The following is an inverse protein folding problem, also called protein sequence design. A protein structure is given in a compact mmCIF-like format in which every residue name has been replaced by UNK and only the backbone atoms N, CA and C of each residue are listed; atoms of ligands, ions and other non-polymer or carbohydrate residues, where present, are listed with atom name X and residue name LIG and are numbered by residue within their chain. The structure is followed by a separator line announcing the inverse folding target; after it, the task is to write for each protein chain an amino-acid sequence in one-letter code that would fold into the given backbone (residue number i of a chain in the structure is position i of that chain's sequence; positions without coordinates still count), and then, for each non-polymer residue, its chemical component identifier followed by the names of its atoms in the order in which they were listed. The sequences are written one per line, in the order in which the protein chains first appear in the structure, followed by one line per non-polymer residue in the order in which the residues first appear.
data_IF_801523381338
#
_entry.id   IF_801523381338
#
_cell.length_a   1.000
_cell.length_b   1.000
_cell.length_c   1.000
_cell.angle_alpha   90.00
_cell.angle_beta   90.00
_cell.angle_gamma   90.00
#
_symmetry.space_group_name_H-M   'P 1'
#
loop_
_entity.id
_entity.type
_entity.pdbx_description
1 polymer ?
#
# COMPACT_ATOMS: atom_id res chain seq x y z
N UNK A 1 -9.45 14.04 5.93
CA UNK A 1 -9.11 14.12 7.73
C UNK A 1 -8.61 15.82 7.82
N UNK A 2 -9.34 15.60 9.18
CA UNK A 2 -9.47 16.60 10.06
C UNK A 2 -8.39 16.88 11.18
N UNK A 3 -6.84 17.22 10.91
CA UNK A 3 -6.41 17.52 11.75
C UNK A 3 -6.56 18.91 13.04
N UNK A 4 -6.50 18.30 14.32
CA UNK A 4 -6.72 19.12 15.41
C UNK A 4 -5.64 20.38 15.14
N UNK A 5 -5.33 21.31 15.75
CA UNK A 5 -4.83 23.08 15.37
C UNK A 5 -3.37 22.41 16.00
N UNK A 6 -3.14 21.44 16.86
CA UNK A 6 -2.36 20.91 17.52
C UNK A 6 -1.50 20.29 16.33
N UNK A 7 -2.01 19.27 15.96
CA UNK A 7 -1.54 18.09 15.56
C UNK A 7 -0.79 19.10 13.63
N UNK A 8 -1.55 20.08 13.64
CA UNK A 8 -1.07 20.90 11.82
C UNK A 8 0.02 21.75 12.78
N UNK A 9 -0.05 22.16 14.19
CA UNK A 9 1.32 23.19 14.12
C UNK A 9 2.49 22.27 14.32
N UNK A 10 2.20 20.96 15.22
CA UNK A 10 3.13 19.92 14.95
C UNK A 10 4.05 19.70 13.81
N UNK A 11 2.87 19.30 12.77
CA UNK A 11 3.49 19.13 11.56
C UNK A 11 3.94 20.33 10.95
N UNK A 12 3.38 21.43 11.01
CA UNK A 12 4.70 22.63 10.68
C UNK A 12 6.03 22.28 10.97
N UNK A 13 6.11 22.55 12.29
CA UNK A 13 7.20 22.96 13.20
C UNK A 13 8.48 21.47 12.88
N UNK A 14 7.53 19.91 12.87
CA UNK A 14 8.69 19.50 11.95
C UNK A 14 9.18 19.69 10.63
N UNK A 15 8.60 20.47 9.60
CA UNK A 15 8.76 20.75 8.35
C UNK A 15 9.49 21.98 8.25
N UNK A 16 9.92 22.76 8.97
CA UNK A 16 10.28 23.45 9.32
C UNK A 16 11.87 23.30 9.96
N UNK A 17 11.93 22.69 10.53
CA UNK A 17 13.36 21.58 11.49
C UNK A 17 14.45 21.69 10.48
N UNK A 18 15.40 22.33 9.48
CA UNK A 18 16.04 21.40 8.76
C UNK A 18 17.40 21.25 9.81
N UNK A 19 18.29 20.08 9.39
CA UNK A 19 19.39 19.83 9.87
C UNK A 19 20.44 19.48 8.87
N UNK A 20 21.55 20.04 8.94
CA UNK A 20 22.65 19.38 7.62
C UNK A 20 23.01 18.11 7.97
N UNK A 21 23.18 17.62 7.42
CA UNK A 21 23.62 15.79 6.83
C UNK A 21 24.50 15.90 5.67
N UNK A 22 25.46 14.76 6.21
CA UNK A 22 26.47 14.02 4.97
C UNK A 22 25.74 13.27 4.38
N UNK A 23 24.65 12.53 4.39
CA UNK A 23 24.08 12.41 3.78
C UNK A 23 23.53 11.94 2.85
N UNK A 24 22.59 11.78 1.68
CA UNK A 24 22.14 12.14 0.23
C UNK A 24 20.97 11.91 0.67
N UNK A 25 20.33 12.94 -0.44
CA UNK A 25 18.94 13.44 0.30
C UNK A 25 18.05 13.61 -1.28
N UNK A 26 16.70 12.74 -1.02
CA UNK A 26 15.68 12.84 -2.18
C UNK A 26 15.22 14.63 -1.97
N UNK A 27 15.73 15.73 -3.19
CA UNK A 27 15.25 16.77 -2.44
C UNK A 27 13.47 16.64 -2.78
N UNK A 28 13.04 16.03 -3.82
CA UNK A 28 11.51 16.07 -4.16
C UNK A 28 10.70 15.53 -2.80
N UNK A 29 11.48 14.26 -2.47
CA UNK A 29 10.62 13.74 -0.78
C UNK A 29 10.82 14.25 -0.08
N UNK A 30 12.34 14.92 0.48
CA UNK A 30 11.67 16.08 1.53
C UNK A 30 10.80 17.62 1.21
N UNK A 31 10.19 17.39 0.58
CA UNK A 31 9.34 18.45 0.06
C UNK A 31 8.36 18.11 0.98
N UNK A 32 7.81 16.87 1.16
CA UNK A 32 6.90 16.21 1.38
C UNK A 32 6.60 15.47 2.75
N UNK A 33 7.91 15.32 3.37
CA UNK A 33 8.67 15.18 4.64
C UNK A 33 7.17 15.36 5.67
N UNK A 34 6.98 14.87 6.35
CA UNK A 34 6.09 14.77 7.59
C UNK A 34 4.34 15.47 6.91
N UNK A 35 4.35 15.30 5.84
CA UNK A 35 2.94 15.63 5.22
C UNK A 35 1.91 14.51 5.52
N UNK A 36 0.92 15.07 6.03
CA UNK A 36 -0.21 14.04 6.10
C UNK A 36 -0.88 13.82 5.24
N UNK A 37 -0.41 13.31 3.96
CA UNK A 37 -0.76 12.96 2.92
C UNK A 37 -2.85 11.71 2.75
N UNK A 38 -4.06 12.59 2.48
CA UNK A 38 -5.20 11.89 2.70
C UNK A 38 -5.50 10.50 2.12
N UNK A 39 -5.58 9.89 2.33
CA UNK A 39 -6.36 8.63 1.89
C UNK A 39 -7.66 7.47 2.78
N UNK A 40 -8.26 7.55 1.99
CA UNK A 40 -10.09 7.63 2.03
C UNK A 40 -10.36 8.68 2.68
N UNK A 41 -11.70 8.58 3.85
CA UNK A 41 -12.39 9.35 4.76
C UNK A 41 -11.44 9.85 5.86
N UNK A 42 -10.60 8.87 6.57
CA UNK A 42 -10.12 9.67 7.92
C UNK A 42 -8.51 9.10 8.01
N UNK A 43 -8.28 8.37 6.93
CA UNK A 43 -6.50 7.72 6.53
C UNK A 43 -5.85 8.29 6.28
N UNK A 44 -4.49 7.87 6.06
CA UNK A 44 -3.25 9.11 5.35
C UNK A 44 -2.28 8.32 5.34
N UNK A 45 -1.36 8.52 4.63
CA UNK A 45 0.00 7.78 4.34
C UNK A 45 0.81 9.57 5.15
N UNK A 46 2.40 9.29 5.44
CA UNK A 46 3.11 10.56 5.91
C UNK A 46 4.92 9.61 6.07
N UNK A 47 5.39 10.31 5.26
CA UNK A 47 6.97 9.92 4.80
C UNK A 47 7.37 10.14 6.33
N UNK A 48 8.01 9.56 6.74
CA UNK A 48 8.56 10.61 8.46
C UNK A 48 10.19 10.08 8.28
N UNK A 49 10.74 9.41 7.50
CA UNK A 49 12.38 9.13 7.54
C UNK A 49 12.49 7.99 6.09
N UNK A 50 13.89 8.19 5.47
CA UNK A 50 14.23 7.73 4.69
C UNK A 50 15.60 7.66 4.81
N UNK A 51 16.20 6.39 3.88
CA UNK A 51 17.68 6.21 3.69
C UNK A 51 17.93 5.96 2.16
N UNK A 52 18.81 6.51 1.69
CA UNK A 52 19.64 6.30 0.37
C UNK A 52 18.66 7.38 -0.94
N UNK A 53 18.66 6.86 -1.93
CA UNK A 53 18.40 7.39 -3.65
C UNK A 53 18.76 6.65 -4.41
N UNK A 54 18.48 6.88 -5.84
CA UNK A 54 18.90 6.31 -6.70
C UNK A 54 20.66 6.13 -7.02
N UNK A 55 21.18 6.79 -6.33
CA UNK A 55 22.67 7.23 -6.41
C UNK A 55 23.40 5.89 -5.31
N UNK A 56 22.55 5.80 -4.77
CA UNK A 56 22.74 4.61 -3.33
C UNK A 56 23.06 2.92 -4.08
N UNK A 57 21.80 2.91 -4.68
CA UNK A 57 21.25 1.44 -4.84
C UNK A 57 22.59 1.32 -6.17
N UNK A 58 22.95 2.53 -7.04
CA UNK A 58 24.60 2.33 -7.94
C UNK A 58 25.52 1.63 -7.32
N UNK A 59 25.55 3.06 -5.85
CA UNK A 59 27.17 3.03 -5.32
C UNK A 59 26.81 1.13 -4.65
N UNK A 60 25.72 0.69 -4.01
CA UNK A 60 25.95 -0.68 -3.43
C UNK A 60 26.31 -1.89 -4.30
N UNK A 61 25.13 -1.58 -5.93
CA UNK A 61 25.95 -2.31 -6.86
C UNK A 61 27.58 -2.30 -7.48
N UNK A 62 28.08 -1.21 -7.48
CA UNK A 62 29.71 -1.18 -7.57
C UNK A 62 30.31 -1.53 -6.62
N UNK A 63 29.99 -2.13 -5.35
CA UNK A 63 31.28 -2.47 -4.54
C UNK A 63 31.59 -3.58 -4.59
N UNK A 64 30.81 -4.76 -5.22
CA UNK A 64 31.29 -5.66 -5.90
C UNK A 64 32.89 -5.70 -7.25
N UNK A 65 32.55 -4.43 -7.67
CA UNK A 65 33.54 -4.48 -8.65
C UNK A 65 34.78 -2.92 -7.91
N UNK A 66 34.54 -2.91 -6.89
CA UNK A 66 35.74 -2.10 -6.72
C UNK A 66 35.59 -0.22 -7.07
N UNK A 67 35.13 -0.38 -7.80
CA UNK A 67 34.65 1.07 -8.86
C UNK A 67 33.46 1.94 -8.25
N UNK A 68 34.06 2.92 -7.86
CA UNK A 68 33.24 4.49 -7.63
C UNK A 68 31.77 4.62 -8.34
N UNK A 69 30.91 4.94 -7.26
CA UNK A 69 29.95 5.48 -8.60
C UNK A 69 29.83 6.64 -9.73
N UNK A 70 29.64 6.33 -10.76
CA UNK A 70 29.54 7.05 -11.79
C UNK A 70 28.23 7.97 -11.82
N UNK A 71 28.67 9.31 -12.89
CA UNK A 71 27.28 9.91 -13.36
C UNK A 71 26.04 9.59 -13.29
N UNK A 72 25.22 9.91 -12.43
CA UNK A 72 23.63 9.38 -12.79
C UNK A 72 23.06 9.04 -14.27
N UNK A 73 23.54 10.09 -15.24
CA UNK A 73 23.33 9.85 -16.33
C UNK A 73 23.28 8.28 -17.25
N UNK A 74 24.45 7.65 -16.33
CA UNK A 74 25.28 6.37 -16.63
C UNK A 74 24.56 4.99 -16.03
N UNK A 75 23.91 5.42 -14.54
CA UNK A 75 23.44 5.03 -13.79
C UNK A 75 22.09 4.70 -14.12
N UNK A 76 21.40 5.21 -14.14
CA UNK A 76 20.05 4.80 -14.61
C UNK A 76 20.25 3.53 -15.76
N UNK A 77 21.11 3.30 -16.38
CA UNK A 77 21.54 1.73 -17.09
C UNK A 77 21.47 0.78 -16.67
N UNK A 78 21.97 0.70 -15.23
CA UNK A 78 22.72 0.21 -14.31
C UNK A 78 21.63 0.00 -13.06
N UNK A 79 20.57 0.55 -12.94
CA UNK A 79 19.18 0.43 -12.61
C UNK A 79 18.67 0.03 -12.99
N UNK A 80 18.14 0.09 -14.41
CA UNK A 80 17.57 -0.98 -14.86
C UNK A 80 17.95 -2.33 -15.81
N UNK A 81 18.89 -2.22 -15.40
CA UNK A 81 19.94 -4.19 -15.63
C UNK A 81 19.56 -4.56 -14.49
N UNK A 82 19.78 -4.34 -13.38
CA UNK A 82 19.49 -4.67 -12.19
C UNK A 82 18.12 -4.80 -12.01
N UNK A 83 17.05 -4.31 -12.19
CA UNK A 83 15.38 -4.56 -12.12
C UNK A 83 15.13 -5.52 -13.12
N UNK A 84 15.67 -5.82 -14.27
CA UNK A 84 15.42 -6.56 -15.06
C UNK A 84 16.12 -7.75 -14.84
N UNK A 85 17.28 -7.96 -14.22
CA UNK A 85 17.72 -9.08 -14.01
C UNK A 85 17.62 -9.76 -12.73
N UNK A 86 16.26 -8.98 -12.10
CA UNK A 86 16.39 -9.41 -10.58
C UNK A 86 17.39 -9.29 -9.47
N UNK A 87 18.47 -8.32 -9.45
CA UNK A 87 19.39 -8.15 -8.71
C UNK A 87 18.87 -7.32 -7.89
N UNK A 88 18.45 -8.04 -6.24
CA UNK A 88 17.60 -7.67 -5.47
C UNK A 88 18.35 -6.95 -3.84
N UNK A 89 19.61 -7.34 -3.99
CA UNK A 89 20.22 -6.54 -2.81
C UNK A 89 20.82 -5.57 -2.67
N UNK A 90 20.85 -4.67 -4.19
CA UNK A 90 21.07 -2.87 -4.23
C UNK A 90 20.03 -2.37 -3.61
N UNK A 91 18.76 -2.71 -3.71
CA UNK A 91 17.76 -1.91 -3.73
C UNK A 91 17.44 -2.25 -2.42
N UNK A 92 17.97 -3.26 -1.74
CA UNK A 92 17.63 -3.47 -0.04
C UNK A 92 18.82 -2.48 0.67
N UNK A 93 19.46 -1.72 0.36
CA UNK A 93 20.02 -0.69 0.44
C UNK A 93 19.49 0.65 0.89
N UNK A 94 18.89 0.78 0.73
CA UNK A 94 17.50 2.29 0.71
C UNK A 94 16.09 1.84 1.33
N UNK A 95 16.38 2.49 2.36
CA UNK A 95 14.86 2.51 3.53
C UNK A 95 14.16 3.26 3.73
N UNK A 96 12.73 2.99 4.66
CA UNK A 96 11.76 4.26 4.34
C UNK A 96 11.05 4.13 5.34
N UNK A 97 10.15 4.58 6.19
CA UNK A 97 9.58 4.77 7.07
C UNK A 97 8.54 5.95 7.31
N UNK A 98 7.09 5.25 7.09
CA UNK A 98 5.83 5.62 6.90
C UNK A 98 4.81 5.54 8.00
N UNK A 99 4.27 6.82 8.67
CA UNK A 99 3.32 6.96 9.91
C UNK A 99 1.87 6.54 8.53
N UNK A 100 1.35 5.77 9.08
CA UNK A 100 0.23 4.89 8.43
C UNK A 100 -0.89 4.83 8.91
N UNK A 101 -1.82 6.18 8.58
CA UNK A 101 -3.53 5.75 9.49
C UNK A 101 -4.32 5.06 8.40
N UNK A 102 -5.04 3.83 9.02
CA UNK A 102 -5.75 2.96 7.92
C UNK A 102 -6.59 1.99 8.98
N UNK A 103 -8.04 2.02 8.42
CA UNK A 103 -9.10 0.85 9.00
C UNK A 103 -8.25 -0.48 9.50
N UNK A 104 -8.58 -1.33 10.79
CA UNK A 104 -8.08 -2.07 11.17
C UNK A 104 -8.29 -3.72 9.95
N UNK A 105 -9.37 -4.16 9.00
CA UNK A 105 -9.41 -4.63 8.02
C UNK A 105 -8.56 -4.41 6.97
N UNK A 106 -8.27 -3.46 7.10
CA UNK A 106 -6.84 -2.94 5.81
C UNK A 106 -5.74 -3.18 6.48
N UNK A 107 -5.42 -3.09 7.70
CA UNK A 107 -4.07 -3.39 8.67
C UNK A 107 -3.80 -5.12 8.34
N UNK A 108 -4.91 -5.55 8.76
CA UNK A 108 -5.36 -7.22 8.36
C UNK A 108 -5.02 -7.56 7.29
N UNK A 109 -4.81 -7.11 5.89
CA UNK A 109 -4.77 -7.27 4.95
C UNK A 109 -3.12 -7.23 4.48
N UNK A 110 -2.93 -5.61 5.03
CA UNK A 110 -1.19 -5.26 5.04
C UNK A 110 -0.22 -5.88 5.55
N UNK A 111 -0.50 -6.31 6.63
CA UNK A 111 -0.10 -6.93 8.02
C UNK A 111 1.12 -8.63 7.33
N UNK A 112 0.16 -8.65 6.17
CA UNK A 112 0.40 -10.31 5.34
C UNK A 112 1.74 -10.03 4.90
N UNK A 113 2.39 -8.85 4.27
CA UNK A 113 3.69 -8.18 4.17
C UNK A 113 4.18 -8.31 5.40
N UNK A 114 5.41 -9.39 5.49
CA UNK A 114 5.98 -9.61 6.74
C UNK A 114 7.56 -8.96 6.20
N UNK A 115 7.77 -8.57 5.42
CA UNK A 115 9.01 -8.17 5.24
C UNK A 115 9.04 -6.65 5.49
N UNK A 116 9.09 -6.11 6.52
CA UNK A 116 8.95 -4.95 6.93
C UNK A 116 8.65 -5.23 8.26
N UNK A 117 9.05 -3.68 9.32
CA UNK A 117 8.67 -3.44 10.35
C UNK A 117 7.56 -2.38 10.73
N UNK A 118 6.45 -3.09 12.08
CA UNK A 118 5.46 -2.46 12.52
C UNK A 118 6.22 -2.12 13.83
N UNK A 119 5.38 -0.65 13.91
CA UNK A 119 4.83 -0.82 15.35
C UNK A 119 3.79 -0.02 15.50
N UNK A 120 2.88 -0.59 15.70
CA UNK A 120 1.37 -0.30 16.16
C UNK A 120 0.60 0.51 17.07
N UNK A 121 0.08 1.80 16.96
CA UNK A 121 -0.96 1.97 18.18
C UNK A 121 -1.87 1.05 18.69
N UNK A 122 -1.62 1.34 19.93
CA UNK A 122 -1.81 0.10 20.99
C UNK A 122 -3.20 0.78 21.87
N UNK A 123 -4.39 0.25 21.22
CA UNK A 123 -5.20 0.14 21.92
C UNK A 123 -5.76 -0.22 23.58
N UNK A 124 -4.34 -0.81 24.12
CA UNK A 124 -4.49 -1.35 25.47
C UNK A 124 -4.27 -0.44 26.46
N UNK A 125 -3.65 0.56 25.66
CA UNK A 125 -2.61 2.05 26.00
C UNK A 125 -3.78 3.03 26.23
N UNK A 126 -4.25 3.32 24.94
CA UNK A 126 -5.16 4.45 24.68
C UNK A 126 -6.62 4.13 24.39
N UNK A 127 -7.35 4.82 24.68
CA UNK A 127 -9.03 4.81 23.66
C UNK A 127 -8.25 4.91 22.25
N UNK A 128 -8.75 4.18 21.30
CA UNK A 128 -9.32 4.47 20.05
C UNK A 128 -10.18 5.88 19.82
N UNK A 129 -9.43 6.41 18.58
CA UNK A 129 -10.24 7.78 17.92
C UNK A 129 -11.53 7.15 17.75
N UNK A 130 -12.54 7.58 17.71
CA UNK A 130 -13.91 7.38 17.62
C UNK A 130 -13.85 8.17 15.89
N UNK A 131 -13.06 7.22 15.28
CA UNK A 131 -13.24 7.45 13.43
C UNK A 131 -13.43 5.86 12.96
N UNK A 132 -14.58 5.74 11.99
CA UNK A 132 -14.53 4.53 11.30
C UNK A 132 -14.44 4.78 9.55
N UNK A 133 -14.16 3.49 8.96
CA UNK A 133 -14.03 3.71 7.28
C UNK A 133 -15.66 3.79 7.03
N UNK A 134 -15.94 4.55 5.98
CA UNK A 134 -17.34 4.19 5.38
C UNK A 134 -16.92 4.38 4.23
N UNK A 135 -17.28 3.25 2.87
CA UNK A 135 -16.98 3.38 1.75
C UNK A 135 -17.51 4.56 1.33
N UNK A 136 -17.06 5.42 0.14
CA UNK A 136 -17.93 6.55 -0.61
C UNK A 136 -19.24 5.59 -1.24
N UNK A 137 -20.09 6.31 -2.01
CA UNK A 137 -21.00 5.78 -3.00
C UNK A 137 -20.72 4.60 -3.92
N UNK A 138 -19.72 5.13 -4.54
CA UNK A 138 -19.03 4.89 -5.97
C UNK A 138 -17.96 3.34 -5.55
N UNK A 139 -17.42 3.31 -4.24
CA UNK A 139 -17.29 2.40 -3.67
C UNK A 139 -17.74 1.13 -3.15
N UNK A 140 -19.13 1.22 -2.90
CA UNK A 140 -20.17 0.38 -2.42
C UNK A 140 -20.60 -0.62 -3.30
N UNK A 141 -19.70 -1.82 -3.63
CA UNK A 141 -20.79 -2.44 -5.03
C UNK A 141 -20.98 -3.88 -4.50
N UNK A 142 -21.38 -5.03 -4.85
CA UNK A 142 -21.52 -6.19 -4.65
C UNK A 142 -20.23 -7.22 -4.93
N UNK A 143 -20.42 -8.44 -4.34
CA UNK A 143 -19.82 -9.46 -5.17
C UNK A 143 -19.86 -9.91 -5.99
N UNK A 144 -18.68 -9.82 -7.08
CA UNK A 144 -18.21 -10.25 -8.15
C UNK A 144 -18.63 -11.62 -8.76
N UNK A 145 -18.93 -11.80 -9.66
CA UNK A 145 -20.14 -13.29 -9.43
C UNK A 145 -18.61 -14.06 -10.63
N UNK A 146 -17.55 -13.79 -11.08
CA UNK A 146 -16.44 -14.16 -12.07
C UNK A 146 -15.49 -13.81 -10.64
N UNK A 147 -14.94 -13.41 -9.73
CA UNK A 147 -14.12 -13.41 -9.01
C UNK A 147 -14.29 -13.51 -7.27
N UNK A 148 -14.44 -14.58 -6.79
CA UNK A 148 -14.77 -14.65 -5.57
C UNK A 148 -14.29 -13.55 -4.59
N UNK A 149 -12.90 -13.24 -5.02
CA UNK A 149 -12.26 -11.61 -4.08
C UNK A 149 -12.66 -10.41 -4.72
N UNK A 150 -13.03 -10.13 -5.96
CA UNK A 150 -13.54 -8.84 -7.05
C UNK A 150 -14.77 -8.40 -6.27
N UNK A 151 -15.06 -7.23 -6.58
CA UNK A 151 -16.14 -6.40 -6.71
C UNK A 151 -16.92 -6.56 -8.30
N UNK A 152 -18.12 -6.86 -8.21
CA UNK A 152 -19.01 -6.54 -8.97
C UNK A 152 -19.78 -4.97 -9.29
N UNK A 153 -20.84 -5.21 -9.24
CA UNK A 153 -21.48 -3.43 -10.01
C UNK A 153 -21.91 -2.48 -8.16
N UNK A 154 -21.35 -1.42 -8.80
CA UNK A 154 -21.75 -0.38 -7.68
C UNK A 154 -23.09 -0.90 -6.70
N UNK A 155 -23.65 -0.55 -5.96
CA UNK A 155 -24.88 -0.61 -5.31
C UNK A 155 -25.23 0.90 -5.26
N UNK A 156 -26.30 1.10 -5.70
CA UNK A 156 -27.39 2.14 -6.00
C UNK A 156 -28.90 2.30 -4.92
N UNK A 157 -29.32 3.70 -4.89
CA UNK A 157 -30.34 4.00 -4.58
C UNK A 157 -30.45 3.47 -3.00
N UNK A 158 -31.62 2.91 -2.60
CA UNK A 158 -32.14 2.58 -1.16
C UNK A 158 -31.51 1.60 -0.47
N UNK A 159 -30.96 0.45 -1.55
CA UNK A 159 -30.36 -0.47 -0.89
C UNK A 159 -28.76 0.44 -0.60
N UNK A 160 -28.15 0.83 -1.44
CA UNK A 160 -26.80 1.16 -0.97
C UNK A 160 -26.80 1.68 0.19
N UNK A 161 -28.19 3.36 0.39
CA UNK A 161 -28.45 3.77 1.75
C UNK A 161 -28.19 2.90 2.81
N UNK A 162 -29.27 1.96 2.55
CA UNK A 162 -29.62 1.11 3.98
C UNK A 162 -28.02 0.93 4.49
N UNK A 163 -27.38 -0.23 3.39
CA UNK A 163 -25.56 -0.63 4.18
C UNK A 163 -25.03 0.38 4.53
N UNK A 164 -24.94 1.70 4.11
CA UNK A 164 -24.23 2.62 4.96
C UNK A 164 -24.91 3.00 6.14
N UNK A 165 -26.41 3.12 6.48
CA UNK A 165 -26.53 3.80 7.71
C UNK A 165 -26.54 2.30 8.64
N UNK A 166 -26.24 1.06 8.33
CA UNK A 166 -26.27 -0.22 9.05
C UNK A 166 -25.03 -0.15 9.05
N UNK A 167 -23.79 -0.02 8.48
CA UNK A 167 -22.37 0.38 8.53
C UNK A 167 -22.33 1.51 9.66
N UNK A 168 -22.40 2.53 9.58
CA UNK A 168 -22.64 3.46 10.65
C UNK A 168 -23.35 3.09 11.67
N UNK A 169 -24.21 3.05 11.66
CA UNK A 169 -25.15 2.76 13.03
C UNK A 169 -24.34 1.50 14.08
N UNK A 170 -23.83 0.41 13.46
CA UNK A 170 -23.43 -0.31 13.94
C UNK A 170 -21.54 0.15 14.67
N UNK A 171 -21.04 1.34 14.09
CA UNK A 171 -19.90 1.62 14.31
C UNK A 171 -19.91 2.30 15.81
N UNK A 172 -21.01 3.75 15.50
CA UNK A 172 -21.48 4.60 16.39
C UNK A 172 -21.48 3.40 17.49
N UNK A 173 -22.84 2.54 17.67
CA UNK A 173 -23.20 1.88 18.97
C UNK A 173 -21.90 1.25 18.89
N UNK A 174 -21.36 0.06 18.64
CA UNK A 174 -20.10 -0.58 19.12
C UNK A 174 -19.52 0.73 20.01
N UNK A 175 -19.11 1.61 19.04
CA UNK A 175 -17.79 2.59 19.79
C UNK A 175 -18.70 3.10 21.28
N UNK A 176 -19.97 3.56 21.46
CA UNK A 176 -20.27 3.75 22.41
C UNK A 176 -20.72 2.98 23.25
N UNK A 177 -20.58 1.46 23.01
CA UNK A 177 -20.95 0.55 24.20
C UNK A 177 -19.29 0.20 24.65
N UNK A 178 -18.00 0.63 23.96
CA UNK A 178 -17.10 0.49 24.18
C UNK A 178 -16.32 1.24 25.50
N UNK A 179 -16.98 2.84 25.04
CA UNK A 179 -16.87 3.80 26.05
C UNK A 179 -17.24 3.49 27.59
N UNK A 180 -18.37 2.89 27.26
CA UNK A 180 -19.67 2.39 28.16
C UNK A 180 -18.76 1.03 28.85
N UNK A 181 -18.36 0.12 28.38
CA UNK A 181 -17.44 -0.52 28.87
C UNK A 181 -16.13 0.00 30.14
N UNK A 182 -15.50 0.83 29.18
CA UNK A 182 -14.00 1.45 29.76
C UNK A 182 -14.80 2.26 31.13
N UNK A 183 -16.12 2.44 31.51
CA UNK A 183 -16.59 3.81 32.25
C UNK A 183 -15.58 5.24 31.65
N UNK A 184 -14.66 5.10 30.65
CA UNK A 184 -14.14 6.43 29.96
C UNK A 184 -14.70 7.05 28.99
N UNK A 185 -14.85 8.14 28.27
CA UNK A 185 -14.95 8.88 27.45
C UNK A 185 -13.73 8.95 26.61
N UNK A 186 -13.57 8.86 25.39
CA UNK A 186 -12.60 9.80 24.41
C UNK A 186 -11.46 10.66 24.85
N UNK A 187 -11.99 11.90 25.86
CA UNK A 187 -11.75 13.05 25.88
C UNK A 187 -11.42 12.71 27.77
N UNK A 188 -11.35 11.60 28.07
CA UNK A 188 -11.00 10.86 29.36
C UNK A 188 -11.34 11.47 30.54
N UNK A 189 -12.80 11.66 30.13
CA UNK A 189 -13.91 11.99 31.58
C UNK A 189 -14.78 10.85 31.71
N UNK A 190 -14.74 10.48 33.57
CA UNK A 190 -15.67 9.68 33.49
C UNK A 190 -16.60 9.45 33.28
N UNK A 191 -17.24 7.72 33.35
CA UNK A 191 -18.90 8.12 32.61
C UNK A 191 -19.88 8.22 33.71
N UNK A 192 -19.76 7.37 35.24
CA UNK A 192 -19.98 7.33 36.02
C UNK A 192 -18.97 7.06 37.24
N UNK A 193 -18.83 7.58 38.51
CA UNK A 193 -17.96 8.10 39.19
C UNK A 193 -18.64 6.48 40.23
N UNK A 194 -19.06 5.70 40.49
CA UNK A 194 -19.59 4.58 41.20
C UNK A 194 -19.27 3.31 40.85
N UNK A 195 -18.63 3.59 39.68
CA UNK A 195 -18.36 2.37 38.64
C UNK A 195 -16.79 1.62 38.09
N UNK A 196 -16.40 0.92 38.16
CA UNK A 196 -15.35 0.39 38.08
C UNK A 196 -15.56 -0.20 36.60
N UNK A 197 -14.62 0.69 35.33
CA UNK A 197 -14.74 0.30 33.89
C UNK A 197 -13.98 -1.06 33.77
N UNK A 198 -14.15 -1.56 32.02
CA UNK A 198 -13.39 -2.71 32.06
C UNK A 198 -12.07 -2.56 31.55
N UNK A 199 -11.20 -3.58 31.41
CA UNK A 199 -9.82 -3.36 31.22
C UNK A 199 -9.68 -3.23 29.94
N UNK A 200 -9.11 -1.91 29.24
CA UNK A 200 -9.00 -1.79 27.59
C UNK A 200 -8.41 -2.81 26.59
N UNK A 201 -8.12 -3.51 27.37
CA UNK A 201 -7.39 -4.75 26.33
C UNK A 201 -8.69 -5.93 25.84
N UNK A 202 -9.29 -6.06 27.02
CA UNK A 202 -10.94 -6.50 26.74
C UNK A 202 -12.06 -5.56 25.93
N UNK A 203 -12.24 -4.43 26.50
CA UNK A 203 -13.30 -3.73 25.77
C UNK A 203 -13.31 -3.40 24.29
N UNK A 204 -11.77 -3.59 24.05
CA UNK A 204 -11.65 -3.43 22.32
C UNK A 204 -12.41 -4.39 21.78
N UNK A 205 -12.38 -5.32 22.26
CA UNK A 205 -13.07 -6.62 21.30
C UNK A 205 -14.42 -6.20 20.61
N UNK A 206 -14.95 -5.33 20.88
CA UNK A 206 -16.00 -4.83 20.80
C UNK A 206 -15.90 -3.84 19.59
N UNK A 207 -15.08 -3.43 18.91
CA UNK A 207 -14.97 -2.21 18.18
C UNK A 207 -15.27 -3.09 16.69
N UNK A 208 -15.64 -2.63 15.95
CA UNK A 208 -15.75 -3.04 14.15
C UNK A 208 -14.54 -2.68 13.59
N UNK A 209 -13.95 -3.93 12.73
CA UNK A 209 -13.11 -3.72 11.81
C UNK A 209 -13.19 -2.68 10.76
N UNK A 210 -14.15 -1.47 10.67
CA UNK A 210 -13.60 -0.28 9.95
C UNK A 210 -12.97 0.70 10.82
N UNK A 211 -12.52 0.18 12.35
CA UNK A 211 -12.15 1.46 13.04
C UNK A 211 -10.88 1.71 12.65
N UNK A 212 -10.30 3.50 12.71
CA UNK A 212 -9.10 3.06 12.30
C UNK A 212 -7.65 2.70 13.45
N UNK A 213 -6.71 2.22 12.86
CA UNK A 213 -5.95 2.08 13.60
C UNK A 213 -4.57 2.85 13.29
N UNK A 214 -3.44 3.06 13.82
CA UNK A 214 -2.49 3.86 13.10
C UNK A 214 -0.82 3.55 13.25
N UNK A 215 -0.01 3.36 12.81
CA UNK A 215 1.06 2.45 12.54
C UNK A 215 2.35 3.28 12.21
N UNK A 216 3.86 2.88 12.78
CA UNK A 216 4.95 3.29 11.82
C UNK A 216 5.08 1.93 11.22
N UNK A 217 5.33 2.00 9.80
CA UNK A 217 5.78 0.85 9.15
C UNK A 217 6.91 1.21 8.37
N UNK A 218 8.12 0.40 8.44
CA UNK A 218 9.52 1.00 7.68
C UNK A 218 9.93 -0.72 7.36
N UNK A 219 10.15 -0.18 5.86
CA UNK A 219 10.70 -1.49 4.94
C UNK A 219 11.98 -0.58 4.21
N UNK A 220 12.69 -1.78 3.23
CA UNK A 220 13.63 -1.51 2.16
C UNK A 220 12.71 -0.85 0.99
N UNK A 221 13.59 -0.60 -0.02
CA UNK A 221 12.95 -0.67 -1.11
C UNK A 221 12.54 -1.53 -1.95
N UNK A 222 13.13 -2.84 -2.14
CA UNK A 222 12.78 -4.12 -2.82
C UNK A 222 11.50 -4.31 -2.05
N UNK A 223 11.76 -4.56 -0.96
CA UNK A 223 10.06 -4.67 -0.16
C UNK A 223 9.27 -3.99 -0.25
N UNK A 224 9.32 -2.68 -0.18
CA UNK A 224 8.54 -1.75 -1.30
C UNK A 224 7.78 -1.74 -2.34
N UNK A 225 8.78 -2.30 -3.15
CA UNK A 225 8.30 -2.58 -4.49
C UNK A 225 7.82 -3.78 -4.50
N UNK A 226 8.17 -4.54 -3.91
CA UNK A 226 7.13 -6.53 -3.43
C UNK A 226 5.34 -5.63 -3.41
N UNK A 227 5.51 -5.17 -2.46
CA UNK A 227 4.27 -4.70 -1.64
C UNK A 227 3.34 -3.57 -2.80
N UNK A 228 3.67 -2.85 -3.54
CA UNK A 228 3.42 -1.84 -4.11
C UNK A 228 2.77 -2.52 -5.45
N UNK A 229 3.46 -3.86 -6.17
CA UNK A 229 3.57 -4.88 -7.02
C UNK A 229 2.05 -5.55 -6.61
N UNK A 230 1.62 -5.79 -5.54
CA UNK A 230 0.45 -6.72 -5.43
C UNK A 230 -0.22 -5.77 -5.21
N UNK A 231 -0.27 -4.26 -4.37
CA UNK A 231 -1.37 -3.38 -4.25
C UNK A 231 -1.98 -2.33 -4.51
N UNK A 232 -1.08 -1.91 -5.45
CA UNK A 232 -1.33 -0.82 -6.67
C UNK A 232 -1.77 -1.32 -7.88
N UNK A 233 -2.33 -2.62 -8.04
CA UNK A 233 -2.58 -3.88 -8.78
C UNK A 233 -4.16 -3.41 -9.03
N UNK A 234 -4.64 -3.16 -10.11
CA UNK A 234 -6.08 -2.80 -10.41
C UNK A 234 -7.26 -4.40 -9.93
N UNK A 235 -6.81 -5.85 -9.71
CA UNK A 235 -7.37 -6.49 -8.85
C UNK A 235 -7.16 -6.47 -7.59
N UNK A 236 -6.17 -5.73 -6.85
CA UNK A 236 -6.36 -5.69 -5.53
C UNK A 236 -8.03 -4.55 -4.84
N UNK A 237 -7.94 -4.91 -3.69
CA UNK A 237 -9.72 -4.61 -2.58
C UNK A 237 -8.82 -2.80 -3.00
N UNK A 238 -9.72 -2.37 -3.05
CA UNK A 238 -9.84 -0.53 -3.50
C UNK A 238 -9.19 -0.07 -2.55
N UNK A 239 -9.58 -0.03 -1.08
CA UNK A 239 -8.88 0.40 -0.14
C UNK A 239 -7.61 0.12 0.26
N UNK A 240 -6.77 -0.88 -0.06
CA UNK A 240 -5.62 -1.14 0.69
C UNK A 240 -4.77 -0.53 -0.98
N UNK A 241 -5.44 -0.54 -2.52
CA UNK A 241 -5.26 0.12 -3.38
C UNK A 241 -4.90 1.48 -3.47
N UNK A 242 -5.69 2.13 -2.96
CA UNK A 242 -5.68 3.33 -2.56
C UNK A 242 -4.63 4.29 -1.89
N UNK A 243 -4.01 3.46 -0.83
CA UNK A 243 -2.79 3.64 0.14
C UNK A 243 -1.46 2.92 -0.76
N UNK A 244 -1.43 2.48 -1.78
CA UNK A 244 -0.38 1.79 -2.64
C UNK A 244 -0.07 2.95 -3.31
N UNK A 245 -1.48 3.46 -4.15
CA UNK A 245 -1.30 4.64 -5.43
C UNK A 245 -0.91 6.15 -4.66
N UNK A 246 -0.96 6.19 -3.41
CA UNK A 246 -0.79 7.24 -2.33
C UNK A 246 1.24 7.12 -2.53
N UNK A 247 1.71 5.77 -1.98
CA UNK A 247 2.67 5.50 -1.47
C UNK A 247 3.70 5.56 -3.07
N UNK A 248 2.85 5.09 -4.22
CA UNK A 248 3.68 5.18 -5.53
C UNK A 248 3.97 6.43 -5.73
N UNK A 249 3.38 7.85 -5.41
CA UNK A 249 3.55 8.94 -5.28
C UNK A 249 4.81 9.45 -5.17
N UNK A 250 5.23 8.74 -3.17
CA UNK A 250 6.26 9.23 -2.73
C UNK A 250 7.44 8.11 -3.13
N UNK A 251 7.26 7.21 -4.03
CA UNK A 251 8.28 6.12 -4.25
C UNK A 251 9.08 7.20 -5.39
N UNK A 252 8.38 7.82 -6.38
CA UNK A 252 8.46 8.48 -7.46
C UNK A 252 9.48 9.55 -7.14
N UNK A 253 8.64 10.42 -6.28
CA UNK A 253 9.72 11.62 -5.57
C UNK A 253 10.98 10.82 -5.01
N UNK A 254 11.34 9.67 -4.16
CA UNK A 254 12.26 9.13 -3.53
C UNK A 254 13.10 8.89 -4.27
N UNK A 255 13.15 8.43 -5.32
CA UNK A 255 14.04 7.37 -6.65
C UNK A 255 13.73 7.17 -7.57
N UNK A 256 13.14 8.39 -8.02
CA UNK A 256 12.95 8.88 -9.69
C UNK A 256 13.46 7.28 -11.54
N UNK A 257 14.33 7.35 -10.65
CA UNK A 257 14.89 6.60 -11.85
C UNK A 257 14.74 4.97 -11.51
N UNK A 258 14.49 4.72 -10.22
CA UNK A 258 13.98 2.87 -10.01
C UNK A 258 12.69 3.30 -10.24
N UNK A 259 11.81 4.34 -9.78
CA UNK A 259 10.49 4.21 -10.22
C UNK A 259 10.55 4.04 -11.66
N UNK A 260 10.96 4.52 -12.93
CA UNK A 260 10.71 4.61 -14.18
C UNK A 260 11.22 2.93 -14.07
N UNK A 261 12.15 2.35 -13.58
CA UNK A 261 12.41 1.12 -13.83
C UNK A 261 11.25 -0.17 -13.68
N UNK A 262 10.96 -0.03 -12.22
CA UNK A 262 9.82 -0.42 -11.60
C UNK A 262 8.40 -0.13 -12.47
N UNK A 263 7.63 0.82 -12.81
CA UNK A 263 7.12 0.35 -13.74
C UNK A 263 6.85 0.21 -15.00
N UNK A 264 8.32 0.28 -15.83
CA UNK A 264 8.19 -0.75 -17.24
C UNK A 264 8.83 -2.42 -16.96
N UNK A 265 9.75 -2.65 -15.88
CA UNK A 265 9.62 -3.82 -15.68
C UNK A 265 9.01 -5.20 -14.34
N UNK A 266 8.17 -4.01 -13.55
CA UNK A 266 7.51 -4.85 -12.90
C UNK A 266 5.91 -4.91 -12.80
N UNK A 267 5.56 -3.39 -13.03
CA UNK A 267 4.22 -3.27 -12.75
C UNK A 267 3.48 -3.53 -14.40
N UNK A 268 4.36 -2.98 -15.36
CA UNK A 268 3.90 -2.65 -16.92
C UNK A 268 4.31 -4.06 -17.59
N UNK A 269 5.05 -4.95 -17.23
CA UNK A 269 5.51 -6.16 -17.60
C UNK A 269 4.93 -7.14 -17.71
N UNK A 270 5.03 -8.21 -18.58
CA UNK A 270 4.21 -9.02 -18.62
C UNK A 270 5.17 -10.70 -17.98
N UNK A 271 4.87 -11.47 -17.05
CA UNK A 271 5.55 -12.35 -16.75
C UNK A 271 5.13 -13.86 -17.75
N UNK A 272 6.33 -14.33 -18.77
CA UNK A 272 5.66 -15.27 -19.63
C UNK A 272 6.15 -16.80 -18.74
N UNK A 273 5.53 -17.71 -18.48
CA UNK A 273 6.49 -19.05 -18.31
C UNK A 273 7.02 -19.33 -19.95
N UNK A 274 7.85 -20.62 -19.32
CA UNK A 274 8.48 -21.13 -20.63
C UNK A 274 7.78 -22.31 -21.80
N UNK A 275 6.61 -21.93 -21.45
CA UNK A 275 5.50 -22.84 -22.12
C UNK A 275 4.69 -21.21 -23.27
N UNK A 276 4.54 -20.62 -22.09
CA UNK A 276 3.86 -19.63 -23.38
C UNK A 276 5.20 -18.93 -24.16
N UNK A 277 6.08 -18.44 -23.75
CA UNK A 277 7.72 -17.69 -24.33
C UNK A 277 7.34 -19.27 -25.89
N UNK A 278 6.65 -20.68 -25.77
CA UNK A 278 7.07 -21.23 -26.86
C UNK A 278 6.14 -21.18 -27.38
N UNK A 279 4.58 -20.95 -26.96
CA UNK A 279 3.46 -20.40 -27.82
C UNK A 279 3.66 -19.14 -28.92
N UNK A 280 4.15 -17.90 -28.22
CA UNK A 280 4.52 -17.07 -28.44
C UNK A 280 5.78 -16.83 -30.08
N UNK A 281 6.86 -17.83 -29.44
CA UNK A 281 7.40 -17.78 -30.57
C UNK A 281 7.21 -18.65 -31.92
N UNK A 282 5.84 -19.77 -31.50
CA UNK A 282 5.07 -19.90 -32.84
C UNK A 282 4.40 -19.05 -33.55
N UNK A 283 3.69 -18.54 -32.43
CA UNK A 283 2.45 -17.38 -33.28
C UNK A 283 3.03 -16.22 -33.89
N UNK A 284 4.31 -15.55 -33.69
CA UNK A 284 5.47 -14.91 -34.36
C UNK A 284 6.04 -15.33 -35.87
N UNK A 285 6.39 -16.70 -35.42
CA UNK A 285 6.42 -17.63 -37.14
C UNK A 285 5.10 -18.13 -38.01
N UNK A 286 4.01 -17.48 -37.74
CA UNK A 286 2.86 -18.07 -38.16
C UNK A 286 2.04 -19.35 -38.11
N UNK A 287 2.98 -19.87 -37.26
CA UNK A 287 2.56 -21.45 -36.86
C UNK A 287 1.37 -21.51 -35.97
N UNK A 288 0.15 -22.15 -36.58
CA UNK A 288 -1.03 -22.36 -35.45
C UNK A 288 -1.02 -22.81 -33.63
N UNK A 289 -1.17 -22.59 -32.95
CA UNK A 289 -1.22 -23.33 -31.71
C UNK A 289 -2.55 -23.44 -30.80
N UNK A 290 -2.26 -24.89 -29.88
CA UNK A 290 -3.39 -24.66 -29.55
C UNK A 290 -3.26 -24.92 -27.84
N UNK A 291 -4.15 -24.77 -26.85
CA UNK A 291 -3.93 -24.45 -25.34
C UNK A 291 -3.74 -26.39 -25.44
N UNK A 292 -4.03 -27.19 -25.59
CA UNK A 292 -3.64 -28.51 -25.48
C UNK A 292 -1.94 -29.49 -25.83
N UNK A 293 -1.94 -28.80 -27.21
CA UNK A 293 -0.23 -28.90 -27.78
C UNK A 293 0.70 -28.45 -26.69
N UNK A 294 0.44 -27.26 -26.24
CA UNK A 294 1.66 -26.61 -24.79
C UNK A 294 1.53 -26.91 -23.37
N UNK A 295 0.38 -27.65 -23.51
CA UNK A 295 -0.22 -28.48 -21.80
C UNK A 295 0.02 -26.95 -21.39
N UNK A 296 -0.76 -25.74 -21.70
CA UNK A 296 -0.77 -24.84 -20.42
C UNK A 296 -2.36 -25.05 -20.11
N UNK A 297 -2.59 -24.43 -18.57
CA UNK A 297 -4.01 -23.92 -18.00
C UNK A 297 -4.84 -23.23 -19.06
N UNK A 298 -6.34 -23.65 -18.76
CA UNK A 298 -7.26 -22.54 -19.27
C UNK A 298 -6.99 -21.38 -19.19
N UNK A 299 -6.48 -21.02 -17.61
CA UNK A 299 -6.30 -19.58 -17.09
C UNK A 299 -5.15 -18.52 -17.85
N UNK A 300 -4.18 -19.49 -17.70
CA UNK A 300 -2.92 -19.32 -18.47
C UNK A 300 -2.63 -19.02 -19.54
N UNK A 301 -3.44 -19.73 -20.38
CA UNK A 301 -3.59 -19.35 -21.55
C UNK A 301 -4.27 -17.88 -21.94
N UNK A 302 -5.67 -18.07 -21.30
CA UNK A 302 -6.45 -16.48 -21.52
C UNK A 302 -5.77 -15.31 -21.31
N UNK A 303 -4.62 -15.72 -19.95
CA UNK A 303 -3.93 -14.32 -19.42
C UNK A 303 -2.83 -14.27 -20.26
N UNK A 304 -1.88 -15.15 -20.94
CA UNK A 304 -1.58 -14.81 -22.09
C UNK A 304 -1.75 -14.05 -23.67
N UNK A 305 -3.15 -14.88 -23.73
CA UNK A 305 -3.77 -14.22 -24.90
C UNK A 305 -4.31 -12.89 -24.56
N UNK A 306 -4.90 -12.63 -23.21
CA UNK A 306 -4.86 -10.80 -22.91
C UNK A 306 -4.12 -10.25 -22.94
N UNK A 307 -2.89 -10.40 -22.50
CA UNK A 307 -2.27 -9.28 -22.46
C UNK A 307 -1.35 -9.26 -23.94
N UNK A 308 -1.14 -10.64 -24.72
CA UNK A 308 -0.28 -9.78 -26.07
C UNK A 308 -1.50 -9.56 -27.17
N UNK A 309 -2.83 -9.30 -26.43
CA UNK A 309 -4.09 -9.41 -27.44
C UNK A 309 -4.12 -9.70 -29.08
N UNK A 310 -3.81 -11.67 -28.54
CA UNK A 310 -4.11 -12.69 -29.63
C UNK A 310 -5.20 -12.95 -29.72
N UNK A 311 -6.47 -12.58 -28.94
CA UNK A 311 -7.90 -13.00 -28.84
C UNK A 311 -8.33 -13.68 -30.35
N UNK A 312 -8.31 -12.59 -31.18
CA UNK A 312 -8.51 -12.73 -32.54
C UNK A 312 -7.76 -13.42 -33.83
N UNK A 313 -6.63 -14.24 -33.38
CA UNK A 313 -5.87 -14.95 -34.41
C UNK A 313 -5.85 -16.19 -34.15
N UNK A 314 -6.75 -16.68 -33.29
CA UNK A 314 -6.75 -18.31 -32.95
C UNK A 314 -7.61 -18.88 -33.75
N UNK A 315 -7.06 -19.80 -34.96
CA UNK A 315 -8.15 -20.32 -35.88
C UNK A 315 -8.09 -21.61 -35.65
#
# INVERSE_FOLDING_TARGET
MKLTKEQAQEIKDQQLQENKTKRVTAPELETILYEAIPVLDHGFIRVVDYMGDDSSIVQAARVSYGKGTKKVSTDAGLIKYLMRHWHSTPFEMCEIKYHVKLPIFIARQWIRHRTANVNEYSARYSILDKEFYLPAPENLATQSQNNRQGRGDVLEGEQAKKVLDLLKKDAEQTYNNYELMLNERYDGSIIDKNQTGLARELARMNLTLNTYTQWYWKTDLLNLMNFLRLRADDHAQYEIRAYADTMLDTLKKWVPITYEAFMDYRVGGTEVSAKGKAVLQKLIKGESVSMEKFGLSKREWNELMIAFELKDKLI
#
